data_IF_888317134397
#
_entry.id   IF_888317134397
#
_cell.length_a   1.000
_cell.length_b   1.000
_cell.length_c   1.000
_cell.angle_alpha   90.00
_cell.angle_beta   90.00
_cell.angle_gamma   90.00
#
_symmetry.space_group_name_H-M   'P 1'
#
loop_
_entity.id
_entity.type
_entity.pdbx_description
1 polymer ?
#
# COMPACT_ATOMS: atom_id res chain seq x y z
N UNK A 1 -6.91 13.91 -8.57
CA UNK A 1 -5.92 13.49 -7.72
C UNK A 1 -6.95 12.36 -6.84
N UNK A 2 -6.77 11.41 -6.53
CA UNK A 2 -7.49 10.66 -5.27
C UNK A 2 -6.90 10.74 -4.21
N UNK A 3 -7.44 11.24 -3.53
CA UNK A 3 -7.63 11.30 -1.66
C UNK A 3 -8.24 10.47 -0.83
N UNK A 4 -7.96 9.63 0.12
CA UNK A 4 -7.96 8.53 0.52
C UNK A 4 -7.68 8.86 1.86
N UNK A 5 -8.86 9.00 3.16
CA UNK A 5 -8.57 8.79 4.77
C UNK A 5 -9.03 7.75 4.97
N UNK A 6 -7.69 6.93 5.91
CA UNK A 6 -8.06 6.18 6.76
C UNK A 6 -8.21 6.05 7.58
N UNK A 7 -8.82 5.62 8.39
CA UNK A 7 -9.08 5.69 9.96
C UNK A 7 -8.25 4.26 10.69
N UNK A 8 -6.91 4.11 11.14
CA UNK A 8 -6.63 3.05 11.81
C UNK A 8 -6.27 3.17 13.09
N UNK A 9 -6.96 2.12 14.49
CA UNK A 9 -6.81 2.27 15.65
C UNK A 9 -6.88 4.05 16.05
N UNK A 10 -8.45 4.42 15.66
CA UNK A 10 -8.91 6.18 15.87
C UNK A 10 -7.78 7.13 15.28
N UNK A 11 -6.85 6.48 14.71
CA UNK A 11 -5.87 7.77 14.00
C UNK A 11 -5.97 7.71 12.81
N UNK A 12 -6.34 8.85 11.82
CA UNK A 12 -6.73 9.39 10.63
C UNK A 12 -5.84 9.56 10.02
N UNK A 13 -5.39 8.94 8.50
CA UNK A 13 -4.03 9.33 7.72
C UNK A 13 -4.88 9.65 6.66
N UNK A 14 -3.99 10.20 5.59
CA UNK A 14 -4.49 10.95 4.23
C UNK A 14 -3.60 10.18 3.58
N UNK A 15 -3.44 9.91 2.44
CA UNK A 15 -3.08 9.07 1.53
C UNK A 15 -3.40 9.52 0.25
N UNK A 16 -2.46 10.05 -0.88
CA UNK A 16 -2.60 10.17 -2.31
C UNK A 16 -2.25 8.88 -3.00
N UNK A 17 -2.31 9.40 -4.09
CA UNK A 17 -1.79 8.15 -5.16
C UNK A 17 -0.44 8.73 -5.41
N UNK A 18 -0.05 9.90 -5.43
CA UNK A 18 1.50 10.24 -5.95
C UNK A 18 2.31 10.30 -4.36
N UNK A 19 2.02 9.79 -2.94
CA UNK A 19 2.78 9.38 -1.99
C UNK A 19 3.42 7.87 -2.22
N UNK A 20 1.88 6.85 -2.51
CA UNK A 20 2.17 5.69 -3.02
C UNK A 20 3.65 5.14 -3.97
N UNK A 21 2.75 6.26 -5.49
CA UNK A 21 4.16 6.17 -6.46
C UNK A 21 5.41 6.85 -5.69
N UNK A 22 5.71 7.87 -5.30
CA UNK A 22 7.11 8.40 -4.15
C UNK A 22 7.60 6.85 -3.71
N UNK A 23 6.91 6.21 -2.52
CA UNK A 23 7.15 5.03 -1.71
C UNK A 23 7.52 4.52 -2.89
N UNK A 24 6.97 3.73 -3.87
CA UNK A 24 7.10 2.91 -4.94
C UNK A 24 8.44 3.02 -5.34
N UNK A 25 8.42 4.37 -6.43
CA UNK A 25 9.80 4.57 -6.18
C UNK A 25 11.36 4.17 -5.93
N UNK A 26 11.05 4.31 -4.80
CA UNK A 26 12.22 4.42 -3.77
C UNK A 26 12.60 3.20 -2.99
N UNK A 27 10.88 2.36 -2.83
CA UNK A 27 10.98 1.11 -1.98
C UNK A 27 12.12 0.04 -2.81
N UNK A 28 12.65 -0.66 -2.11
CA UNK A 28 13.43 -1.99 -2.50
C UNK A 28 12.24 -3.19 -2.82
N UNK A 29 12.09 -3.63 -3.84
CA UNK A 29 11.48 -4.34 -3.99
C UNK A 29 11.97 -5.54 -3.19
N UNK A 30 10.79 -6.54 -2.22
CA UNK A 30 11.15 -7.47 -1.67
C UNK A 30 10.74 -9.08 -2.66
N UNK A 31 11.50 -10.18 -2.49
CA UNK A 31 11.02 -11.74 -2.57
C UNK A 31 9.89 -11.63 -2.09
N UNK A 32 8.71 -12.41 -2.95
CA UNK A 32 7.64 -12.66 -2.57
C UNK A 32 7.35 -13.73 -1.78
N UNK A 33 7.68 -13.63 -0.29
CA UNK A 33 8.66 -15.40 0.69
C UNK A 33 7.32 -15.77 1.23
N UNK A 34 6.68 -16.70 1.04
CA UNK A 34 5.83 -17.87 1.65
C UNK A 34 4.52 -17.57 1.40
N UNK A 35 3.35 -17.10 1.99
CA UNK A 35 1.84 -16.54 1.40
C UNK A 35 1.36 -15.19 1.12
N UNK A 36 2.77 -14.70 0.76
CA UNK A 36 2.54 -13.40 0.21
C UNK A 36 1.37 -12.97 -0.66
N UNK A 37 0.32 -13.64 -0.94
CA UNK A 37 -0.41 -13.51 -2.13
C UNK A 37 -0.72 -12.31 -2.83
N UNK A 38 -0.59 -10.90 -1.93
CA UNK A 38 -0.91 -9.90 -2.25
C UNK A 38 0.28 -9.18 -2.51
N UNK A 39 -0.02 -8.34 -4.16
CA UNK A 39 1.68 -7.47 -3.98
C UNK A 39 0.77 -6.31 -5.53
N UNK A 40 1.49 -5.38 -5.11
CA UNK A 40 1.36 -4.16 -6.50
C UNK A 40 2.48 -4.48 -7.29
N UNK A 41 2.16 -4.77 -8.35
CA UNK A 41 2.92 -4.08 -9.82
C UNK A 41 3.19 -3.10 -9.83
N UNK A 42 4.48 -2.40 -9.95
CA UNK A 42 4.77 -1.10 -10.29
C UNK A 42 6.42 -1.07 -10.96
N UNK A 43 6.10 -0.63 -12.12
CA UNK A 43 7.53 -0.79 -13.40
C UNK A 43 8.21 -2.10 -13.29
N UNK A 44 7.12 -2.86 -13.44
CA UNK A 44 7.56 -4.52 -13.61
C UNK A 44 7.78 -5.09 -12.68
N UNK A 45 7.97 -4.39 -11.37
CA UNK A 45 8.58 -4.73 -9.90
C UNK A 45 6.98 -5.22 -9.22
N UNK A 46 7.73 -6.22 -8.09
CA UNK A 46 6.24 -6.63 -7.43
C UNK A 46 6.60 -6.37 -6.17
N UNK A 47 5.53 -5.52 -5.14
CA UNK A 47 5.93 -5.11 -4.07
C UNK A 47 4.62 -5.25 -2.96
N UNK A 48 5.35 -6.42 -1.76
CA UNK A 48 3.88 -7.08 -1.00
C UNK A 48 3.54 -6.11 -0.04
N UNK A 49 2.19 -5.70 -0.31
CA UNK A 49 0.89 -4.59 0.30
C UNK A 49 1.20 -4.00 1.30
N UNK A 50 1.85 -5.08 2.25
CA UNK A 50 1.84 -4.59 3.59
C UNK A 50 3.28 -3.54 4.13
N UNK A 51 3.76 -4.11 2.85
CA UNK A 51 5.05 -3.26 2.68
C UNK A 51 4.84 -1.71 2.40
N UNK A 52 4.18 -1.76 1.33
CA UNK A 52 3.85 -0.48 0.76
C UNK A 52 3.32 0.05 1.74
N UNK A 53 2.31 -0.33 2.57
CA UNK A 53 1.44 0.50 3.53
C UNK A 53 2.10 0.85 4.83
N UNK A 54 2.98 0.02 5.13
CA UNK A 54 3.77 0.73 6.25
C UNK A 54 4.96 1.43 5.71
N UNK A 55 5.56 1.56 4.61
CA UNK A 55 6.67 2.60 4.62
C UNK A 55 5.48 4.28 4.13
N UNK A 56 4.12 4.30 3.54
CA UNK A 56 2.93 4.87 3.58
C UNK A 56 2.84 5.93 4.58
N UNK A 57 2.26 5.01 5.67
CA UNK A 57 1.16 5.43 6.70
C UNK A 57 2.89 5.85 8.00
N UNK A 58 3.87 5.03 7.66
CA UNK A 58 4.87 4.75 9.01
C UNK A 58 3.98 3.99 9.92
N UNK A 59 3.15 3.15 10.03
CA UNK A 59 2.80 1.85 11.00
C UNK A 59 3.21 0.73 10.33
N UNK A 60 3.69 0.10 11.85
CA UNK A 60 4.00 -1.38 11.77
C UNK A 60 3.28 -2.27 11.04
N UNK A 61 3.72 -3.53 10.16
CA UNK A 61 2.87 -4.26 9.53
C UNK A 61 1.52 -5.13 10.34
N UNK A 62 2.39 -4.97 11.60
CA UNK A 62 0.82 -5.39 12.69
C UNK A 62 0.09 -4.67 12.57
N UNK A 63 -0.09 -3.23 12.64
CA UNK A 63 -1.20 -2.21 13.02
C UNK A 63 -1.86 -2.94 12.01
N UNK A 64 -2.72 -3.53 10.96
CA UNK A 64 -3.24 -3.51 9.80
C UNK A 64 -3.44 -5.18 9.53
N UNK A 65 -4.12 -5.48 9.13
CA UNK A 65 -4.18 -7.01 8.35
C UNK A 65 -4.11 -6.99 6.43
N UNK A 66 -3.66 -7.96 5.63
CA UNK A 66 -2.91 -8.08 4.27
C UNK A 66 -4.35 -7.57 3.76
N UNK A 67 -5.89 -7.97 4.00
CA UNK A 67 -6.79 -7.42 3.06
C UNK A 67 -7.09 -5.99 3.40
N UNK A 68 -6.66 -5.27 4.63
CA UNK A 68 -7.06 -3.81 4.76
C UNK A 68 -6.06 -3.22 4.05
N UNK A 69 -4.73 -3.67 4.15
CA UNK A 69 -3.69 -3.19 2.63
C UNK A 69 -4.47 -3.35 1.52
N UNK A 70 -5.10 -4.32 0.93
CA UNK A 70 -5.40 -4.27 -0.28
C UNK A 70 -6.69 -3.38 -0.46
N UNK A 71 -7.39 -3.38 0.18
CA UNK A 71 -8.56 -2.51 0.18
C UNK A 71 -8.10 -1.17 0.03
N UNK A 72 -7.13 -0.25 1.04
CA UNK A 72 -6.75 0.86 0.52
C UNK A 72 -6.19 1.07 -0.62
N UNK A 73 -4.78 0.13 -1.06
CA UNK A 73 -4.15 0.33 -1.95
C UNK A 73 -4.69 0.47 -3.21
N UNK A 74 -5.53 -0.77 -3.32
CA UNK A 74 -6.09 -1.19 -4.99
C UNK A 74 -7.37 -0.21 -5.05
N UNK A 75 -8.04 -0.64 -4.10
CA UNK A 75 -9.37 0.34 -4.50
C UNK A 75 -9.34 1.36 -4.35
N UNK A 76 -8.32 2.37 -3.63
CA UNK A 76 -8.80 3.61 -3.07
C UNK A 76 -8.11 4.71 -3.50
N UNK A 77 -6.71 4.04 -3.72
CA UNK A 77 -5.44 4.72 -4.26
C UNK A 77 -5.50 4.27 -5.60
N UNK A 78 -5.13 3.21 -6.32
CA UNK A 78 -4.71 3.03 -7.17
C UNK A 78 -5.74 2.43 -8.47
N UNK A 79 -6.97 2.61 -7.98
CA UNK A 79 -8.36 2.79 -8.61
C UNK A 79 -7.78 2.62 -10.34
N UNK A 80 -7.75 1.02 -11.01
CA UNK A 80 -7.16 0.67 -12.02
C UNK A 80 -8.37 1.81 -12.73
N UNK A 81 -8.02 1.92 -14.18
CA UNK A 81 -8.73 2.50 -15.04
C UNK A 81 -9.10 1.49 -15.44
N UNK A 82 -10.17 0.79 -15.72
CA UNK A 82 -10.48 -0.13 -16.84
C UNK A 82 -10.71 0.30 -17.81
#
# INVERSE_FOLDING_TARGET
MTVVTVTIKGKTYTLTQKDVEEILKRLEPEELKGNAKYYIEFDGMKFPIKKVLTEVIGLPRIAFTAMYAYNILTNSVLRRRR
#
